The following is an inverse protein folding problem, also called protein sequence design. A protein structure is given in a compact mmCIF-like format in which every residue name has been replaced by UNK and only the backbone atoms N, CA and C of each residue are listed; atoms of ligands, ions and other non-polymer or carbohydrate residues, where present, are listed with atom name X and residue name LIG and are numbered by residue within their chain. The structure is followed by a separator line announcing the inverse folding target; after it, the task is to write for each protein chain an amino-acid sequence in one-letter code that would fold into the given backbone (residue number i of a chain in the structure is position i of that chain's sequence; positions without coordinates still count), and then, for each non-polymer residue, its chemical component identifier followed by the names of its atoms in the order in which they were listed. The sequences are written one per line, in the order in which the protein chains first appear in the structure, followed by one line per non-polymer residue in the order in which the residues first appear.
data_IF_705768173419
#
_entry.id   IF_705768173419
#
_cell.length_a   1.000
_cell.length_b   1.000
_cell.length_c   1.000
_cell.angle_alpha   90.00
_cell.angle_beta   90.00
_cell.angle_gamma   90.00
#
_symmetry.space_group_name_H-M   'P 1'
#
loop_
_entity.id
_entity.type
_entity.pdbx_description
1 polymer ?
#
# COMPACT_ATOMS: atom_id res chain seq x y z
N UNK A 1 -14.09 24.12 2.91
CA UNK A 1 -12.55 25.45 2.30
C UNK A 1 -11.71 24.60 1.11
N UNK A 2 -11.66 25.81 0.28
CA UNK A 2 -10.97 25.32 -0.98
C UNK A 2 -9.25 25.93 -0.24
N UNK A 3 -8.30 24.71 -0.41
CA UNK A 3 -6.93 25.09 0.39
C UNK A 3 -6.05 25.89 -0.92
N UNK A 4 -6.06 26.76 -0.62
CA UNK A 4 -5.47 27.44 -1.98
C UNK A 4 -3.60 27.77 -1.58
N UNK A 5 -3.39 27.26 -0.61
CA UNK A 5 -1.45 27.01 0.10
C UNK A 5 -1.94 26.03 0.83
N UNK A 6 -0.75 25.26 0.36
CA UNK A 6 0.22 24.28 1.33
C UNK A 6 0.75 24.07 2.50
N UNK A 7 0.10 23.82 3.87
CA UNK A 7 0.48 23.92 4.91
C UNK A 7 2.04 23.53 5.22
N UNK A 8 2.54 22.53 4.48
CA UNK A 8 3.83 21.99 4.78
C UNK A 8 5.19 22.85 4.31
N UNK A 9 4.77 23.42 3.06
CA UNK A 9 5.50 24.39 2.14
C UNK A 9 5.30 26.08 1.73
N UNK A 10 4.15 26.16 1.97
CA UNK A 10 3.66 27.42 1.54
C UNK A 10 3.37 27.21 0.32
N UNK A 11 3.62 26.45 -0.54
CA UNK A 11 3.16 26.40 -2.00
C UNK A 11 1.92 26.40 -2.32
N UNK A 12 1.79 26.87 -4.32
CA UNK A 12 0.17 26.82 -4.33
C UNK A 12 -0.29 25.61 -4.74
N UNK A 13 -1.62 25.29 -4.21
CA UNK A 13 -2.38 24.01 -4.49
C UNK A 13 -3.01 24.00 -5.83
N UNK A 14 -2.91 22.98 -6.59
CA UNK A 14 -3.75 22.78 -8.00
C UNK A 14 -4.64 21.64 -7.74
N UNK A 15 -5.99 21.70 -8.25
CA UNK A 15 -6.42 20.49 -7.88
C UNK A 15 -6.99 19.58 -9.28
N UNK A 16 -6.19 18.94 -9.25
CA UNK A 16 -5.90 17.61 -10.65
C UNK A 16 -6.34 15.89 -9.98
N UNK A 17 -6.46 15.49 -11.22
CA UNK A 17 -6.62 14.00 -10.91
C UNK A 17 -5.53 13.54 -11.30
N UNK A 18 -4.98 12.79 -9.93
CA UNK A 18 -3.77 11.70 -9.95
C UNK A 18 -4.05 10.41 -9.67
N UNK A 19 -3.42 9.24 -10.02
CA UNK A 19 -3.38 8.03 -10.13
C UNK A 19 -3.03 7.97 -9.12
N UNK A 20 -4.06 6.96 -7.89
CA UNK A 20 -3.96 6.39 -6.98
C UNK A 20 -3.36 4.86 -7.16
N UNK A 21 -2.07 4.30 -6.89
CA UNK A 21 -2.07 2.61 -6.66
C UNK A 21 -1.68 2.61 -5.02
N UNK A 22 -2.20 1.13 -5.13
CA UNK A 22 -2.57 0.35 -3.59
C UNK A 22 -1.75 -0.56 -4.07
N UNK A 23 -0.42 -0.92 -3.51
CA UNK A 23 0.60 -2.42 -3.47
C UNK A 23 0.13 -2.60 -4.65
N UNK A 24 1.47 -1.47 -5.63
CA UNK A 24 0.85 -1.58 -7.04
C UNK A 24 -0.31 -1.32 -7.96
N UNK A 25 -0.86 -2.00 -7.37
CA UNK A 25 -2.48 -2.52 -8.01
C UNK A 25 -2.74 -0.53 -8.56
N UNK A 26 -3.14 -0.27 -9.65
CA UNK A 26 -3.53 0.97 -10.22
C UNK A 26 -5.52 0.96 -8.95
N UNK A 27 -6.06 1.66 -9.00
CA UNK A 27 -7.29 1.98 -8.27
C UNK A 27 -7.71 2.94 -8.78
N UNK A 28 -7.35 3.99 -9.73
CA UNK A 28 -8.14 5.08 -11.09
C UNK A 28 -7.00 5.83 -10.72
N UNK A 29 -7.33 7.11 -11.16
CA UNK A 29 -7.56 8.69 -11.20
C UNK A 29 -8.25 9.05 -10.62
N UNK A 30 -7.88 9.77 -9.53
CA UNK A 30 -9.18 10.84 -8.08
C UNK A 30 -8.69 12.38 -7.81
N UNK A 31 -9.41 13.38 -8.12
CA UNK A 31 -9.23 14.53 -7.53
C UNK A 31 -8.38 14.66 -6.35
N UNK A 32 -7.50 15.40 -6.63
CA UNK A 32 -6.74 15.53 -5.36
C UNK A 32 -6.01 16.98 -5.66
N UNK A 33 -6.03 17.43 -4.24
CA UNK A 33 -5.58 18.96 -4.23
C UNK A 33 -3.70 18.97 -3.75
N UNK A 34 -3.16 19.23 -5.06
CA UNK A 34 -1.76 18.67 -5.54
C UNK A 34 -0.95 20.15 -4.76
N UNK A 35 0.43 19.65 -4.46
CA UNK A 35 1.26 20.90 -4.06
C UNK A 35 2.14 21.37 -5.25
N UNK A 36 2.56 21.85 -5.97
CA UNK A 36 3.18 22.05 -6.98
C UNK A 36 4.05 22.58 -6.44
N UNK A 37 4.79 22.18 -5.49
CA UNK A 37 5.76 23.01 -4.39
C UNK A 37 6.71 21.44 -3.95
N UNK A 38 6.10 21.10 -3.54
CA UNK A 38 6.41 19.46 -2.66
C UNK A 38 5.76 18.33 -2.72
N UNK A 39 5.32 18.65 -4.15
CA UNK A 39 4.39 17.20 -4.44
C UNK A 39 3.38 16.45 -3.72
N UNK A 40 3.05 17.08 -2.34
CA UNK A 40 1.76 17.20 -1.26
C UNK A 40 0.67 16.57 -2.47
N UNK A 41 0.03 15.58 -1.86
CA UNK A 41 -1.33 14.94 -2.47
C UNK A 41 -2.11 14.94 -1.19
N UNK A 42 -3.37 15.82 -1.40
CA UNK A 42 -4.59 15.70 -0.63
C UNK A 42 -5.50 15.41 -1.16
N UNK A 43 -6.21 14.35 -0.79
CA UNK A 43 -8.10 13.56 -0.94
C UNK A 43 -8.92 14.53 -0.21
N UNK A 44 -9.97 14.56 -0.51
CA UNK A 44 -10.81 14.94 0.43
C UNK A 44 -11.80 13.85 0.53
N UNK A 45 -12.42 13.78 2.00
CA UNK A 45 -13.02 12.59 2.54
C UNK A 45 -14.14 11.49 1.72
N UNK A 46 -14.70 12.38 0.57
CA UNK A 46 -15.37 11.78 -0.21
C UNK A 46 -14.62 11.16 -1.17
N UNK A 47 -13.93 11.84 -1.62
CA UNK A 47 -12.70 10.81 -2.29
C UNK A 47 -11.96 9.59 -1.98
N UNK A 48 -11.31 10.03 -0.83
CA UNK A 48 -11.15 8.65 0.38
C UNK A 48 -12.26 7.39 0.32
N UNK A 49 -13.06 8.17 0.36
CA UNK A 49 -14.30 6.68 0.45
C UNK A 49 -14.84 6.00 -0.60
N UNK A 50 -14.33 6.63 -1.72
CA UNK A 50 -14.42 5.89 -2.63
C UNK A 50 -12.92 4.87 -3.23
N UNK A 51 -11.82 5.64 -2.74
CA UNK A 51 -10.49 5.16 -2.99
C UNK A 51 -10.72 4.13 -2.41
N UNK A 52 -11.18 4.06 -0.61
CA UNK A 52 -11.30 2.56 0.27
C UNK A 52 -12.56 1.50 -0.35
N UNK A 53 -13.45 2.04 -0.77
CA UNK A 53 -14.38 1.33 -1.57
C UNK A 53 -14.32 0.21 -2.71
N UNK A 54 -13.20 0.83 -3.46
CA UNK A 54 -12.35 0.17 -4.58
C UNK A 54 -10.99 -0.80 -3.88
N UNK A 55 -10.12 0.11 -3.33
CA UNK A 55 -9.55 -1.40 -2.56
C UNK A 55 -10.31 -1.99 -1.73
N UNK A 56 -11.34 -2.32 -1.18
CA UNK A 56 -12.59 -3.46 -0.32
C UNK A 56 -12.38 -3.93 -1.65
N UNK A 57 -13.16 -3.38 -2.73
CA UNK A 57 -14.07 -4.67 -4.12
C UNK A 57 -12.53 -5.25 -4.77
N UNK A 58 -11.29 -4.48 -4.96
CA UNK A 58 -10.42 -5.03 -5.08
C UNK A 58 -9.58 -6.34 -4.12
N UNK A 59 -10.37 -6.10 -2.73
CA UNK A 59 -9.65 -7.35 -1.83
C UNK A 59 -7.88 -6.87 -1.53
N UNK A 60 -7.97 -5.17 -1.83
CA UNK A 60 -6.32 -4.96 -1.29
C UNK A 60 -6.49 -3.98 -0.33
N UNK A 61 -7.73 -3.93 0.73
CA UNK A 61 -7.89 -3.45 1.93
C UNK A 61 -7.93 -4.07 3.08
N UNK A 62 -7.07 -3.93 4.03
CA UNK A 62 -6.63 -4.92 5.02
C UNK A 62 -5.92 -5.83 4.76
N UNK A 63 -5.03 -5.70 3.40
CA UNK A 63 -3.90 -7.17 3.19
C UNK A 63 -2.87 -7.24 4.71
N UNK A 64 -2.28 -5.64 5.03
CA UNK A 64 -1.92 -5.92 6.38
C UNK A 64 -2.07 -6.49 7.30
N UNK A 65 -1.50 -7.73 7.65
CA UNK A 65 -2.06 -8.07 9.54
C UNK A 65 -0.83 -8.48 10.15
N UNK A 66 -1.02 -8.19 11.22
CA UNK A 66 0.08 -9.06 11.93
C UNK A 66 0.24 -9.55 12.36
N UNK A 67 1.16 -10.83 12.59
CA UNK A 67 1.15 -12.01 13.08
C UNK A 67 2.60 -11.82 13.96
N UNK A 68 2.40 -13.32 14.59
CA UNK A 68 3.83 -13.82 15.33
C UNK A 68 4.74 -14.83 14.79
N UNK A 69 6.07 -15.04 15.15
CA UNK A 69 6.92 -15.78 14.97
C UNK A 69 6.89 -17.51 15.62
N UNK A 70 6.93 -17.97 14.65
CA UNK A 70 6.91 -19.36 15.27
C UNK A 70 8.38 -20.13 15.40
N UNK A 71 8.29 -21.45 15.66
CA UNK A 71 9.47 -22.11 15.35
C UNK A 71 9.03 -23.37 14.63
N UNK A 72 10.24 -23.76 13.95
CA UNK A 72 9.56 -25.37 13.09
C UNK A 72 11.07 -25.88 13.29
N UNK A 73 11.40 -26.70 14.02
CA UNK A 73 12.86 -27.80 13.91
C UNK A 73 13.59 -26.64 15.07
N UNK A 74 14.47 -26.36 14.07
CA UNK A 74 15.64 -25.15 14.01
C UNK A 74 15.44 -24.19 13.22
N UNK A 75 14.32 -23.72 12.69
CA UNK A 75 14.02 -23.21 11.71
C UNK A 75 12.93 -21.89 12.64
N UNK A 76 12.88 -20.81 12.12
CA UNK A 76 11.54 -19.43 12.34
C UNK A 76 10.64 -19.72 11.55
N UNK A 77 9.43 -19.51 11.53
CA UNK A 77 8.33 -19.70 10.65
C UNK A 77 7.80 -18.05 10.64
N UNK A 78 6.81 -17.77 9.77
CA UNK A 78 6.00 -16.96 9.56
C UNK A 78 4.56 -17.38 9.26
N UNK A 79 3.41 -17.30 10.03
CA UNK A 79 2.24 -17.37 9.50
C UNK A 79 1.73 -16.10 8.06
N UNK A 80 1.72 -16.70 6.22
CA UNK A 80 1.54 -15.65 5.79
C UNK A 80 -0.42 -15.62 5.32
N UNK A 81 -1.11 -14.66 6.15
CA UNK A 81 -2.52 -14.89 6.07
C UNK A 81 -3.01 -15.32 4.68
N UNK A 82 -3.79 -15.84 4.37
CA UNK A 82 -4.72 -16.61 3.30
C UNK A 82 -5.21 -15.22 2.23
N UNK A 83 -5.21 -14.30 2.60
CA UNK A 83 -5.20 -12.64 1.76
C UNK A 83 -4.71 -12.49 1.09
N UNK A 84 -2.87 -12.16 1.88
CA UNK A 84 -1.45 -11.65 1.55
C UNK A 84 -1.23 -12.91 0.39
N UNK A 85 -1.27 -14.04 0.99
CA UNK A 85 -1.08 -15.20 -0.09
C UNK A 85 -1.95 -15.37 -1.25
N UNK A 86 -3.08 -15.51 -1.61
CA UNK A 86 -4.15 -14.91 -2.77
C UNK A 86 -3.58 -13.63 -3.52
N UNK A 87 -2.64 -12.70 -3.00
CA UNK A 87 -3.11 -11.69 -3.47
C UNK A 87 -1.69 -11.57 -4.80
N UNK A 88 0.04 -11.83 -3.93
CA UNK A 88 0.88 -12.69 -4.47
C UNK A 88 0.79 -13.80 -5.38
N UNK A 89 -0.16 -14.55 -5.20
CA UNK A 89 -0.17 -15.89 -6.08
C UNK A 89 0.92 -17.08 -5.09
N UNK A 90 0.73 -16.42 -3.99
CA UNK A 90 1.91 -17.66 -3.11
C UNK A 90 1.27 -19.12 -2.82
N UNK A 91 1.77 -20.05 -2.97
CA UNK A 91 0.73 -21.27 -2.94
C UNK A 91 2.07 -22.68 -2.38
N UNK A 92 1.57 -23.57 -1.62
CA UNK A 92 2.62 -24.94 -1.33
C UNK A 92 3.31 -25.23 -2.28
N UNK A 93 4.36 -25.35 -1.82
CA UNK A 93 5.61 -26.33 -3.02
C UNK A 93 6.19 -24.65 -3.69
N UNK A 94 5.67 -23.67 -4.22
CA UNK A 94 6.34 -22.88 -4.77
C UNK A 94 7.51 -21.90 -4.22
N UNK A 95 8.36 -22.01 -5.09
CA UNK A 95 9.71 -21.52 -4.51
C UNK A 95 10.01 -19.75 -4.28
N UNK A 96 10.59 -19.75 -3.14
CA UNK A 96 10.83 -18.01 -3.46
C UNK A 96 12.25 -18.13 -2.98
N UNK A 97 12.15 -16.54 -2.90
CA UNK A 97 13.81 -16.31 -2.45
C UNK A 97 13.61 -15.14 -1.26
N UNK A 98 14.20 -15.60 -0.65
CA UNK A 98 13.84 -14.73 1.41
C UNK A 98 15.35 -14.08 1.33
N UNK A 99 15.50 -12.91 1.67
CA UNK A 99 16.74 -12.22 1.86
C UNK A 99 16.50 -11.29 2.98
N UNK A 100 17.03 -10.78 3.79
CA UNK A 100 17.55 -9.18 4.50
C UNK A 100 17.31 -7.93 3.13
N UNK A 101 16.53 -7.34 3.38
CA UNK A 101 16.38 -5.69 2.30
C UNK A 101 17.72 -5.14 3.55
N UNK A 102 17.25 -5.31 4.76
CA UNK A 102 18.22 -4.49 6.30
C UNK A 102 18.01 -5.42 7.56
N UNK A 103 18.73 -4.46 8.56
CA UNK A 103 18.47 -5.06 9.70
C UNK A 103 17.04 -5.50 10.55
N UNK A 104 16.20 -4.55 9.78
CA UNK A 104 14.86 -4.70 10.41
C UNK A 104 13.58 -5.39 9.55
N UNK A 105 14.44 -5.50 8.43
CA UNK A 105 13.12 -5.72 7.04
C UNK A 105 14.06 -7.07 6.41
N UNK A 106 13.22 -8.06 6.01
CA UNK A 106 13.59 -9.11 5.39
C UNK A 106 12.32 -8.83 4.08
N UNK A 107 12.94 -9.09 2.46
CA UNK A 107 11.85 -9.13 1.53
C UNK A 107 11.83 -11.08 0.84
N UNK A 108 10.81 -11.08 0.78
CA UNK A 108 10.15 -12.57 -0.29
C UNK A 108 9.69 -12.54 -1.04
N UNK A 109 10.68 -12.24 -2.03
CA UNK A 109 10.44 -12.02 -3.51
C UNK A 109 10.57 -13.83 -4.26
N UNK A 110 8.76 -13.90 -5.21
CA UNK A 110 8.44 -14.85 -5.54
C UNK A 110 8.98 -14.95 -7.02
N UNK A 111 9.73 -16.37 -7.25
CA UNK A 111 10.64 -16.44 -8.58
C UNK A 111 9.60 -17.54 -9.13
#
# INVERSE_FOLDING_TARGET
MKRNKCEECGGKIIRKKVPFKLYGVELGLFPADFCSKCNEEVYDESTLEKINKIAKQKGLWGLESRTKVGEVGNSLDIRIGRKIADFIGLRKGKEVLVHPENKKRIIIDIV
#
